data_IF_491729678839
#
_entry.id   IF_491729678839
#
_cell.length_a   1.000
_cell.length_b   1.000
_cell.length_c   1.000
_cell.angle_alpha   90.00
_cell.angle_beta   90.00
_cell.angle_gamma   90.00
#
_symmetry.space_group_name_H-M   'P 1'
#
loop_
_entity.id
_entity.type
_entity.pdbx_description
1 polymer ?
#
# COMPACT_ATOMS: atom_id res chain seq x y z
N UNK A 1 16.58 -56.23 -21.62
CA UNK A 1 16.22 -55.98 -20.56
C UNK A 1 16.29 -54.40 -19.65
N UNK A 2 17.59 -54.44 -19.85
CA UNK A 2 18.28 -52.79 -19.13
C UNK A 2 18.02 -51.54 -19.71
N UNK A 3 17.86 -51.76 -21.08
CA UNK A 3 17.31 -50.60 -21.84
C UNK A 3 15.67 -49.88 -21.19
N UNK A 4 15.00 -51.23 -21.24
CA UNK A 4 13.07 -50.54 -20.69
C UNK A 4 13.29 -50.38 -18.94
N UNK A 5 14.31 -50.76 -18.51
CA UNK A 5 14.43 -50.25 -17.18
C UNK A 5 15.13 -49.17 -16.75
N UNK A 6 15.93 -48.29 -17.92
CA UNK A 6 16.41 -47.11 -18.13
C UNK A 6 15.83 -46.10 -18.44
N UNK A 7 14.72 -46.42 -19.60
CA UNK A 7 13.99 -45.65 -20.12
C UNK A 7 12.94 -45.06 -19.00
N UNK A 8 12.28 -45.74 -18.30
CA UNK A 8 11.66 -45.82 -17.04
C UNK A 8 12.23 -44.75 -15.92
N UNK A 9 13.17 -44.76 -15.61
CA UNK A 9 14.08 -44.56 -14.52
C UNK A 9 13.85 -43.16 -14.79
N UNK A 10 14.67 -43.00 -16.10
CA UNK A 10 14.81 -41.68 -17.05
C UNK A 10 12.84 -40.80 -16.90
N UNK A 11 12.37 -41.41 -17.15
CA UNK A 11 10.65 -40.90 -17.39
C UNK A 11 10.12 -40.66 -15.85
N UNK A 12 10.82 -40.63 -15.26
CA UNK A 12 10.12 -40.70 -13.73
C UNK A 12 10.90 -39.86 -12.95
N UNK A 13 12.50 -39.41 -13.51
CA UNK A 13 12.98 -38.03 -13.27
C UNK A 13 12.24 -37.09 -14.04
N UNK A 14 11.82 -37.01 -15.11
CA UNK A 14 11.44 -35.95 -15.64
C UNK A 14 10.50 -35.37 -14.96
N UNK A 15 9.38 -36.38 -14.68
CA UNK A 15 8.42 -36.49 -14.37
C UNK A 15 8.13 -35.95 -12.91
N UNK A 16 9.09 -35.71 -11.95
CA UNK A 16 9.17 -35.91 -10.88
C UNK A 16 10.12 -33.90 -10.57
N UNK A 17 10.79 -33.89 -11.46
CA UNK A 17 11.46 -32.64 -12.03
C UNK A 17 10.08 -31.76 -12.38
N UNK A 18 9.56 -31.97 -13.70
CA UNK A 18 8.01 -31.15 -13.80
C UNK A 18 7.08 -30.68 -12.62
N UNK A 19 6.91 -32.04 -11.56
CA UNK A 19 6.17 -32.04 -10.35
C UNK A 19 7.01 -30.74 -9.18
N UNK A 20 8.15 -30.66 -9.41
CA UNK A 20 8.88 -30.00 -8.37
C UNK A 20 9.25 -28.20 -9.35
N UNK A 21 9.35 -28.41 -10.36
CA UNK A 21 8.77 -26.76 -11.15
C UNK A 21 7.53 -26.32 -11.18
N UNK A 22 6.15 -26.74 -11.30
CA UNK A 22 5.15 -27.00 -10.85
C UNK A 22 4.81 -26.58 -9.09
N UNK A 23 5.66 -26.90 -8.40
CA UNK A 23 5.48 -26.78 -6.62
C UNK A 23 6.00 -25.38 -6.26
N UNK A 24 7.09 -25.05 -6.83
CA UNK A 24 7.64 -23.61 -6.58
C UNK A 24 7.27 -22.05 -6.99
N UNK A 25 6.24 -22.29 -7.22
CA UNK A 25 6.26 -20.85 -7.96
C UNK A 25 4.41 -20.06 -8.19
N UNK A 26 3.40 -20.78 -7.27
CA UNK A 26 2.36 -20.44 -7.40
C UNK A 26 1.67 -19.51 -6.14
N UNK A 27 2.10 -18.14 -6.23
CA UNK A 27 1.63 -17.38 -5.53
C UNK A 27 -0.17 -17.43 -5.67
N UNK A 28 -0.49 -18.14 -4.63
CA UNK A 28 -2.05 -18.35 -4.61
C UNK A 28 -2.73 -16.96 -4.53
N UNK A 29 -3.08 -16.38 -5.30
CA UNK A 29 -4.65 -15.83 -4.96
C UNK A 29 -5.70 -15.86 -4.11
N UNK A 30 -6.09 -14.74 -3.73
CA UNK A 30 -7.45 -15.50 -2.96
C UNK A 30 -8.29 -15.82 -3.71
N UNK A 31 -9.33 -16.32 -4.56
CA UNK A 31 -10.45 -16.13 -5.24
C UNK A 31 -11.37 -15.38 -4.75
N UNK A 32 -12.50 -14.92 -5.48
CA UNK A 32 -13.89 -13.99 -4.89
C UNK A 32 -14.38 -15.88 -3.77
N UNK A 33 -14.62 -16.28 -3.71
CA UNK A 33 -14.57 -17.24 -3.18
C UNK A 33 -14.51 -17.50 -1.69
N UNK A 34 -13.20 -17.06 -1.44
CA UNK A 34 -12.45 -17.23 -0.05
C UNK A 34 -12.35 -16.22 0.27
N UNK A 35 -12.59 -15.18 0.35
CA UNK A 35 -12.66 -13.58 1.58
C UNK A 35 -13.90 -14.14 1.81
N UNK A 36 -13.40 -14.48 3.19
CA UNK A 36 -14.56 -15.16 4.55
C UNK A 36 -14.95 -13.62 4.92
N UNK A 37 -15.58 -12.49 4.29
CA UNK A 37 -15.92 -11.53 5.30
C UNK A 37 -16.94 -11.28 6.26
N UNK A 38 -16.82 -10.74 7.93
CA UNK A 38 -18.08 -10.29 8.15
C UNK A 38 -18.88 -9.25 7.47
N UNK A 39 -17.95 -8.41 6.80
CA UNK A 39 -18.44 -7.19 5.86
C UNK A 39 -18.51 -7.30 4.61
N UNK A 40 -19.87 -8.13 4.14
CA UNK A 40 -19.72 -8.51 3.33
C UNK A 40 -20.59 -7.35 1.65
N UNK A 41 -21.44 -6.46 2.72
CA UNK A 41 -21.72 -5.43 1.64
C UNK A 41 -21.08 -3.97 1.81
N UNK A 42 -19.86 -4.19 2.64
CA UNK A 42 -19.07 -2.95 2.44
C UNK A 42 -18.27 -3.76 1.21
N UNK A 43 -17.35 -4.87 1.23
CA UNK A 43 -16.38 -5.80 0.52
C UNK A 43 -17.24 -5.35 -0.99
N UNK A 44 -18.60 -5.48 -1.39
CA UNK A 44 -19.80 -5.54 -2.43
C UNK A 44 -19.76 -4.09 -3.13
N UNK A 45 -19.47 -2.79 -2.15
CA UNK A 45 -19.64 -1.72 -2.33
C UNK A 45 -18.23 -0.90 -2.76
N UNK A 46 -17.26 -0.95 -1.92
CA UNK A 46 -15.89 -0.70 -2.23
C UNK A 46 -15.39 -1.17 -3.56
N UNK A 47 -16.03 -2.31 -3.82
CA UNK A 47 -15.72 -3.56 -5.27
C UNK A 47 -14.30 -3.77 -5.47
N UNK A 48 -13.85 -4.77 -3.91
CA UNK A 48 -12.83 -4.90 -3.84
C UNK A 48 -11.92 -6.30 -4.64
N UNK A 49 -13.38 -6.91 -5.43
CA UNK A 49 -13.44 -7.86 -6.44
C UNK A 49 -13.92 -7.28 -7.91
N UNK A 50 -14.17 -6.42 -8.15
CA UNK A 50 -14.52 -5.74 -9.04
C UNK A 50 -13.59 -5.31 -10.38
N UNK A 51 -12.38 -5.26 -9.74
CA UNK A 51 -11.18 -4.97 -11.01
C UNK A 51 -10.45 -5.70 -11.18
N UNK A 52 -10.07 -5.58 -12.62
CA UNK A 52 -9.64 -7.25 -13.27
C UNK A 52 -8.26 -6.70 -13.06
N UNK A 53 -7.60 -5.38 -12.85
CA UNK A 53 -5.82 -4.77 -13.09
C UNK A 53 -5.30 -4.97 -11.60
N UNK A 54 -6.34 -5.96 -10.49
CA UNK A 54 -6.01 -5.90 -9.29
C UNK A 54 -6.04 -7.48 -8.97
N UNK A 55 -5.40 -8.14 -8.09
CA UNK A 55 -5.51 -9.46 -7.46
C UNK A 55 -5.63 -9.51 -6.03
N UNK A 56 -6.52 -9.69 -5.40
CA UNK A 56 -6.52 -10.09 -3.49
C UNK A 56 -5.37 -11.16 -3.39
N UNK A 57 -4.15 -11.15 -2.90
CA UNK A 57 -3.53 -12.04 -2.60
C UNK A 57 -3.46 -12.30 -0.89
N UNK A 58 -3.81 -11.67 0.11
CA UNK A 58 -4.64 -11.77 1.26
C UNK A 58 -5.52 -11.41 1.95
N UNK A 59 -6.49 -11.64 2.31
CA UNK A 59 -7.23 -11.07 2.89
C UNK A 59 -7.57 -11.56 4.78
N UNK A 60 -7.39 -11.22 5.55
CA UNK A 60 -7.25 -11.30 7.03
C UNK A 60 -8.43 -10.31 7.86
N UNK A 61 -9.34 -10.79 8.56
CA UNK A 61 -10.17 -10.14 9.63
C UNK A 61 -10.00 -11.06 10.93
N UNK A 62 -10.21 -10.05 11.24
CA UNK A 62 -9.96 -10.75 12.95
C UNK A 62 -11.06 -9.85 13.89
N UNK A 63 -11.71 -9.96 15.53
CA UNK A 63 -12.72 -9.11 16.01
C UNK A 63 -12.62 -7.37 15.71
N UNK A 64 -10.95 -7.24 15.51
CA UNK A 64 -10.44 -5.71 15.83
C UNK A 64 -9.90 -5.21 14.38
N UNK A 65 -9.10 -6.16 13.68
CA UNK A 65 -8.72 -5.43 12.17
C UNK A 65 -8.75 -6.19 11.04
N UNK A 66 -9.10 -5.37 10.00
CA UNK A 66 -8.56 -6.19 8.71
C UNK A 66 -7.85 -5.56 8.18
N UNK A 67 -7.00 -6.38 7.60
CA UNK A 67 -5.83 -6.39 6.61
C UNK A 67 -6.08 -7.01 5.06
N UNK A 68 -5.95 -6.43 4.35
CA UNK A 68 -6.25 -7.21 2.43
C UNK A 68 -4.33 -6.33 1.91
N UNK A 69 -3.80 -7.55 1.49
CA UNK A 69 -2.71 -7.57 0.80
C UNK A 69 -3.52 -7.75 -1.04
N UNK A 70 -3.23 -6.24 -1.72
CA UNK A 70 -3.53 -5.90 -3.15
C UNK A 70 -2.43 -6.52 -3.95
N UNK A 71 -2.13 -7.63 -4.62
CA UNK A 71 -1.15 -7.51 -6.07
C UNK A 71 -1.60 -6.30 -7.17
N UNK A 72 -0.79 -5.65 -7.48
CA UNK A 72 -1.07 -4.64 -8.28
C UNK A 72 -0.11 -4.74 -9.61
N UNK A 73 -0.57 -4.56 -10.84
CA UNK A 73 0.86 -4.54 -11.36
C UNK A 73 0.75 -2.69 -11.22
N UNK A 74 1.78 -2.24 -11.77
CA UNK A 74 2.68 -1.23 -11.48
C UNK A 74 1.89 -0.11 -12.97
N UNK A 75 1.43 -0.61 -13.52
CA UNK A 75 0.35 0.90 -14.53
C UNK A 75 -0.31 1.18 -13.61
N UNK A 76 -0.55 2.42 -14.50
CA UNK A 76 -1.81 3.87 -14.13
C UNK A 76 -3.34 3.42 -13.59
N UNK A 77 -3.40 1.71 -14.85
CA UNK A 77 -4.73 1.55 -14.05
C UNK A 77 -4.47 0.38 -12.83
N UNK A 78 -3.71 -0.17 -12.64
CA UNK A 78 -3.81 -0.63 -11.29
C UNK A 78 -3.60 0.24 -10.15
N UNK A 79 -2.76 0.98 -10.37
CA UNK A 79 -2.88 2.32 -9.04
C UNK A 79 -4.39 2.84 -8.91
N UNK A 80 -4.64 3.02 -9.93
CA UNK A 80 -6.10 3.59 -10.08
C UNK A 80 -6.68 3.18 -9.52
N UNK A 81 -7.15 1.66 -9.54
CA UNK A 81 -8.40 1.00 -9.18
C UNK A 81 -7.60 0.53 -7.39
N UNK A 82 -7.23 0.82 -7.29
CA UNK A 82 -6.56 0.64 -5.66
C UNK A 82 -6.89 1.91 -5.23
N UNK A 83 -6.50 3.02 -5.76
CA UNK A 83 -7.16 4.42 -5.34
C UNK A 83 -8.59 4.54 -5.10
N UNK A 84 -9.42 4.08 -6.48
CA UNK A 84 -10.45 3.59 -6.44
C UNK A 84 -11.38 3.22 -5.20
N UNK A 85 -10.67 1.66 -4.66
CA UNK A 85 -11.56 1.40 -3.42
C UNK A 85 -10.82 1.75 -2.28
N UNK A 86 -9.85 2.45 -1.97
CA UNK A 86 -9.30 3.36 -1.28
C UNK A 86 -10.63 4.88 -0.89
N UNK A 87 -11.16 5.26 -1.95
CA UNK A 87 -11.70 6.40 -1.77
C UNK A 87 -13.10 6.00 -1.59
N UNK A 88 -13.81 4.49 -1.92
CA UNK A 88 -14.64 4.20 -1.69
C UNK A 88 -15.29 4.03 -0.39
N UNK A 89 -13.68 3.37 0.05
CA UNK A 89 -13.82 2.81 1.18
C UNK A 89 -13.83 3.71 2.24
N UNK A 90 -13.21 4.92 2.23
CA UNK A 90 -13.37 6.39 3.10
C UNK A 90 -15.08 6.59 2.88
N UNK A 91 -14.91 6.70 1.73
CA UNK A 91 -16.77 7.21 1.20
C UNK A 91 -17.90 6.50 2.16
N UNK A 92 -17.47 5.28 2.21
CA UNK A 92 -18.40 4.32 3.12
C UNK A 92 -18.46 4.59 4.96
N UNK A 93 -17.09 4.79 5.53
CA UNK A 93 -17.06 5.31 6.39
C UNK A 93 -17.12 6.23 6.85
N UNK A 94 -17.52 6.72 5.94
CA UNK A 94 -17.55 8.69 6.30
C UNK A 94 -19.58 8.75 6.19
N UNK A 95 -20.03 7.67 5.83
CA UNK A 95 -21.69 6.97 5.39
C UNK A 95 -22.39 6.62 6.58
N UNK A 96 -21.49 5.77 7.22
CA UNK A 96 -21.75 4.75 7.95
C UNK A 96 -20.56 4.41 8.92
N UNK A 97 -20.51 5.45 10.64
CA UNK A 97 -19.55 5.86 11.40
C UNK A 97 -19.72 4.59 12.49
N UNK A 98 -20.64 3.89 12.40
CA UNK A 98 -20.80 2.65 13.37
C UNK A 98 -20.76 1.36 12.78
N UNK A 99 -20.55 1.32 11.47
CA UNK A 99 -20.24 -0.47 10.72
C UNK A 99 -19.48 -1.23 10.89
N UNK A 100 -18.27 -0.35 11.49
CA UNK A 100 -16.92 -0.53 12.16
C UNK A 100 -16.68 -0.72 13.47
N UNK A 101 -17.72 -0.86 13.95
CA UNK A 101 -17.67 -0.57 15.68
C UNK A 101 -16.60 -1.37 16.27
N UNK A 102 -16.49 -2.19 16.42
CA UNK A 102 -15.79 -3.26 16.60
C UNK A 102 -14.25 -3.18 15.76
N UNK A 103 -14.02 -2.84 15.63
CA UNK A 103 -12.62 -2.60 13.88
C UNK A 103 -12.01 -1.57 14.62
N UNK A 104 -10.95 -1.76 14.89
CA UNK A 104 -9.67 -0.95 15.15
C UNK A 104 -8.74 -0.08 14.14
N UNK A 105 -8.63 -1.45 13.38
CA UNK A 105 -7.37 -1.68 12.56
C UNK A 105 -8.11 -1.77 10.81
N UNK A 106 -7.74 -0.84 9.95
CA UNK A 106 -7.72 -1.33 8.48
C UNK A 106 -7.11 -0.75 7.87
N UNK A 107 -5.88 -1.75 7.35
CA UNK A 107 -5.23 -1.34 6.31
C UNK A 107 -5.15 -2.20 4.62
N UNK A 108 -4.46 -1.12 3.91
CA UNK A 108 -4.39 -2.18 2.36
C UNK A 108 -3.09 -1.80 2.00
N UNK A 109 -2.46 -2.60 1.39
CA UNK A 109 -1.45 -3.25 1.11
C UNK A 109 -0.88 -3.23 -0.47
N UNK A 110 -0.37 -2.68 -1.04
CA UNK A 110 -0.18 -3.08 -2.52
C UNK A 110 1.20 -4.04 -2.45
N UNK A 111 1.29 -4.94 -3.46
CA UNK A 111 2.40 -5.48 -3.90
C UNK A 111 2.23 -5.68 -5.22
N UNK A 112 3.74 -5.37 -5.99
CA UNK A 112 4.23 -5.83 -7.04
C UNK A 112 3.73 -7.54 -7.69
N UNK A 113 3.46 -7.87 -8.62
CA UNK A 113 3.73 -9.29 -9.24
C UNK A 113 4.83 -9.90 -8.84
N UNK A 114 6.37 -9.35 -8.54
CA UNK A 114 7.21 -9.99 -8.33
C UNK A 114 6.92 -10.11 -6.73
N UNK A 115 6.11 -9.67 -5.88
CA UNK A 115 6.04 -9.55 -4.35
C UNK A 115 6.14 -8.29 -3.56
N UNK A 116 7.32 -8.13 -4.20
CA UNK A 116 7.68 -6.34 -3.50
C UNK A 116 6.76 -5.64 -2.97
N UNK A 117 6.93 -4.72 -2.28
CA UNK A 117 6.02 -3.89 -1.47
C UNK A 117 5.68 -2.85 -2.18
N UNK A 118 4.60 -1.72 -2.61
CA UNK A 118 4.62 -0.75 -3.45
C UNK A 118 4.12 0.17 -2.02
N UNK A 119 2.99 0.85 -1.83
CA UNK A 119 2.19 1.53 -0.75
C UNK A 119 1.42 1.07 0.16
N UNK A 120 0.86 1.38 0.79
CA UNK A 120 0.14 1.20 1.80
C UNK A 120 -1.07 2.19 2.40
N UNK A 121 -2.53 1.88 2.32
CA UNK A 121 -3.09 2.85 3.41
C UNK A 121 -3.84 2.30 4.23
N UNK A 122 -3.70 3.26 5.56
CA UNK A 122 -3.96 2.62 6.96
C UNK A 122 -4.86 3.61 7.95
N UNK A 123 -5.51 3.19 8.45
CA UNK A 123 -6.58 4.47 9.75
C UNK A 123 -5.91 4.57 10.82
N UNK A 124 -4.57 3.79 11.33
CA UNK A 124 -4.12 3.94 12.83
C UNK A 124 -2.59 3.68 12.81
N UNK A 125 -2.43 2.28 12.76
CA UNK A 125 -1.17 1.74 13.11
C UNK A 125 -1.26 0.51 12.10
N UNK A 126 0.16 0.43 12.10
CA UNK A 126 1.00 -0.12 11.06
C UNK A 126 2.22 -0.98 11.58
N UNK A 127 1.82 -2.25 11.75
CA UNK A 127 3.13 -2.92 12.58
C UNK A 127 4.74 -3.16 11.41
N UNK A 128 4.71 -2.47 9.94
CA UNK A 128 5.05 -2.75 9.59
C UNK A 128 5.92 -1.25 9.25
N UNK A 129 7.40 -1.15 8.97
CA UNK A 129 8.15 0.11 8.84
C UNK A 129 8.21 1.18 9.89
N UNK A 130 8.05 0.31 11.21
CA UNK A 130 8.31 1.13 12.77
C UNK A 130 7.40 2.46 12.98
N UNK A 131 6.21 2.69 12.09
CA UNK A 131 5.41 3.88 11.81
C UNK A 131 4.98 4.16 12.96
N UNK A 132 4.61 3.41 13.70
CA UNK A 132 3.39 3.46 15.44
C UNK A 132 4.45 4.18 15.85
N UNK A 133 5.63 4.18 16.10
CA UNK A 133 6.83 5.01 17.00
C UNK A 133 6.51 6.76 16.87
N UNK A 134 5.81 7.05 15.64
CA UNK A 134 5.76 8.17 15.82
C UNK A 134 4.02 9.43 14.98
N UNK A 135 3.20 7.75 14.54
CA UNK A 135 1.69 8.51 14.15
C UNK A 135 1.27 9.07 15.53
N UNK A 136 0.94 8.34 16.70
CA UNK A 136 0.39 8.86 17.84
C UNK A 136 0.78 10.37 18.11
N UNK A 137 1.81 11.24 17.71
CA UNK A 137 2.30 12.56 17.93
C UNK A 137 1.63 13.57 16.52
N UNK A 138 0.61 12.81 15.68
CA UNK A 138 -0.27 13.58 14.96
C UNK A 138 -2.08 13.97 15.74
N UNK A 139 -2.15 13.54 16.41
CA UNK A 139 -3.09 13.51 17.16
C UNK A 139 -4.49 12.89 16.59
N UNK A 140 -4.82 12.76 15.82
CA UNK A 140 -5.90 12.56 14.48
C UNK A 140 -6.75 11.62 15.36
N UNK A 141 -8.04 11.99 15.08
CA UNK A 141 -9.46 11.39 15.78
C UNK A 141 -9.00 9.86 15.06
N UNK A 142 -9.71 8.96 15.99
CA UNK A 142 -9.85 7.71 16.20
C UNK A 142 -11.08 7.31 14.93
N UNK A 143 -10.68 6.73 13.98
CA UNK A 143 -11.80 6.33 12.88
C UNK A 143 -11.21 5.86 12.19
N UNK A 144 -12.29 4.64 11.59
CA UNK A 144 -11.59 3.40 9.89
C UNK A 144 -11.65 4.25 9.26
N UNK A 145 -11.41 5.53 8.61
CA UNK A 145 -10.98 6.20 7.38
C UNK A 145 -9.38 5.66 7.17
N UNK A 146 -8.89 5.53 6.37
CA UNK A 146 -7.68 5.22 5.87
C UNK A 146 -7.24 6.44 5.73
N UNK A 147 -6.89 7.26 6.73
CA UNK A 147 -5.62 8.59 7.27
C UNK A 147 -4.69 8.45 6.49
N UNK A 148 -4.13 7.55 6.56
CA UNK A 148 -2.95 7.75 6.19
C UNK A 148 -2.42 7.10 4.70
N UNK A 149 -1.39 7.52 3.88
CA UNK A 149 -0.92 6.72 2.75
C UNK A 149 0.62 6.97 3.17
N UNK A 150 1.37 5.58 2.51
CA UNK A 150 2.94 5.21 3.17
C UNK A 150 3.82 4.62 1.92
N UNK A 151 4.34 5.16 1.57
CA UNK A 151 4.90 4.83 0.35
C UNK A 151 6.21 4.45 0.79
N UNK A 152 7.32 4.00 0.03
CA UNK A 152 8.56 3.45 -0.36
C UNK A 152 8.93 4.17 -1.57
N UNK A 153 9.71 4.91 -1.61
CA UNK A 153 10.30 6.19 -2.17
C UNK A 153 11.76 5.09 -3.04
N UNK A 154 11.21 4.22 -3.14
CA UNK A 154 12.72 3.24 -4.08
C UNK A 154 11.56 2.11 -4.21
N UNK A 155 9.88 2.29 -4.44
CA UNK A 155 9.64 1.27 -5.18
C UNK A 155 8.75 1.95 -6.18
N UNK A 156 8.27 1.02 -7.34
CA UNK A 156 7.92 1.88 -8.86
C UNK A 156 6.38 2.11 -8.46
N UNK A 157 6.53 3.76 -8.42
CA UNK A 157 5.13 4.29 -8.45
C UNK A 157 5.24 5.41 -9.99
N UNK A 158 5.53 4.57 -10.83
CA UNK A 158 5.60 5.34 -12.39
C UNK A 158 3.95 5.47 -12.41
N UNK A 159 3.26 4.25 -12.30
CA UNK A 159 1.79 4.01 -12.72
C UNK A 159 1.40 4.82 -11.88
N UNK A 160 1.34 5.39 -10.62
CA UNK A 160 1.04 6.03 -9.67
C UNK A 160 1.08 7.44 -10.09
N UNK A 161 2.54 8.04 -10.11
CA UNK A 161 2.66 9.39 -10.60
C UNK A 161 1.87 9.78 -12.10
N UNK A 162 1.78 8.90 -12.81
CA UNK A 162 1.39 8.85 -14.69
C UNK A 162 -0.27 9.25 -14.35
N UNK A 163 -0.73 8.37 -13.32
CA UNK A 163 -2.49 8.16 -13.11
C UNK A 163 -3.50 9.63 -13.24
N UNK A 164 -4.67 9.44 -14.23
CA UNK A 164 -5.06 10.21 -14.47
C UNK A 164 -6.48 10.08 -13.05
N UNK A 165 -6.38 10.73 -11.51
CA UNK A 165 -6.97 10.37 -10.79
C UNK A 165 -6.20 10.79 -9.66
N UNK A 166 -7.09 10.82 -8.20
CA UNK A 166 -6.55 11.10 -6.43
C UNK A 166 -7.16 9.93 -6.07
N UNK A 167 -6.21 10.27 -4.88
CA UNK A 167 -6.82 9.13 -3.32
C UNK A 167 -6.67 10.30 -2.13
N UNK A 168 -7.67 10.09 -1.41
CA UNK A 168 -8.53 10.89 -0.51
C UNK A 168 -7.47 10.40 0.71
N UNK A 169 -6.47 10.76 1.40
CA UNK A 169 -5.70 10.94 2.49
C UNK A 169 -5.62 12.54 2.95
N UNK A 170 -5.31 11.82 4.26
CA UNK A 170 -4.99 13.18 5.18
C UNK A 170 -3.68 13.27 5.20
N UNK A 171 -2.78 12.28 5.46
CA UNK A 171 -2.02 12.67 5.68
C UNK A 171 -0.65 11.07 4.32
N UNK A 172 0.37 11.85 4.04
CA UNK A 172 1.04 11.10 3.35
C UNK A 172 2.77 10.79 4.21
N UNK A 173 3.16 9.73 4.19
CA UNK A 173 4.31 9.20 4.76
C UNK A 173 5.32 9.00 3.63
N UNK A 174 6.18 9.53 3.25
CA UNK A 174 7.45 9.28 2.22
C UNK A 174 8.72 8.54 2.98
N UNK A 175 8.88 7.52 2.47
CA UNK A 175 10.39 6.62 3.73
C UNK A 175 11.12 6.23 2.61
N UNK A 176 12.37 7.12 2.82
CA UNK A 176 13.24 7.34 1.98
C UNK A 176 14.54 6.64 2.15
N UNK A 177 14.47 5.24 1.60
CA UNK A 177 15.73 3.94 2.09
C UNK A 177 16.71 4.04 1.22
N UNK A 178 16.56 4.70 -0.10
CA UNK A 178 17.46 4.59 -0.63
C UNK A 178 17.15 5.84 -2.09
N UNK A 179 15.86 6.56 -2.00
CA UNK A 179 15.16 6.70 -3.18
C UNK A 179 16.07 7.94 -3.96
N UNK A 180 15.72 7.71 -5.33
CA UNK A 180 15.85 8.33 -6.62
C UNK A 180 14.94 9.58 -6.99
N UNK A 181 13.60 9.80 -5.87
CA UNK A 181 12.60 10.87 -6.29
C UNK A 181 13.24 12.07 -6.17
N UNK A 182 13.38 12.54 -7.57
CA UNK A 182 13.58 14.01 -7.71
C UNK A 182 12.96 15.11 -6.73
N UNK A 183 13.41 16.07 -6.24
CA UNK A 183 13.01 17.26 -6.00
C UNK A 183 11.61 17.60 -6.99
N UNK A 184 12.14 17.67 -8.02
CA UNK A 184 11.05 18.62 -9.49
C UNK A 184 10.09 17.24 -9.37
N UNK A 185 9.50 16.36 -8.79
CA UNK A 185 9.10 15.18 -9.38
C UNK A 185 7.47 15.35 -7.82
N UNK A 186 8.02 16.12 -7.10
CA UNK A 186 7.01 16.05 -5.39
C UNK A 186 5.90 16.75 -5.80
N UNK A 187 5.77 17.59 -6.04
CA UNK A 187 4.61 17.92 -6.88
C UNK A 187 3.84 17.36 -7.80
N UNK A 188 4.08 16.63 -8.98
CA UNK A 188 2.96 15.12 -9.22
C UNK A 188 2.53 14.39 -8.27
N UNK A 189 3.70 13.90 -7.48
CA UNK A 189 3.30 13.00 -6.27
C UNK A 189 2.20 13.71 -5.48
N UNK A 190 2.32 14.92 -5.05
CA UNK A 190 1.27 15.11 -4.08
C UNK A 190 -0.03 15.77 -5.03
N UNK A 191 -0.09 15.92 -5.83
CA UNK A 191 -1.13 16.38 -6.71
C UNK A 191 -2.35 15.29 -6.38
N UNK A 192 -1.69 13.91 -6.58
CA UNK A 192 -2.42 12.63 -6.56
C UNK A 192 -2.92 12.53 -5.25
N UNK A 193 -2.88 13.33 -4.61
CA UNK A 193 -3.46 13.30 -2.84
C UNK A 193 -4.68 14.62 -2.66
N UNK A 194 -6.22 14.36 -3.27
CA UNK A 194 -7.14 15.71 -3.28
C UNK A 194 -7.42 16.18 -1.41
N UNK A 195 -6.98 15.84 -0.23
CA UNK A 195 -7.16 16.24 0.87
C UNK A 195 -6.27 15.90 1.73
N UNK A 196 -5.22 15.90 1.02
CA UNK A 196 -3.98 16.09 1.87
C UNK A 196 -3.60 17.31 2.99
N UNK A 197 -3.30 16.88 4.49
CA UNK A 197 -3.24 18.25 4.94
C UNK A 197 -1.46 18.31 5.75
N UNK A 198 -1.27 16.62 5.65
CA UNK A 198 0.60 16.55 6.09
C UNK A 198 1.15 15.98 5.48
N UNK A 199 2.39 15.97 5.28
CA UNK A 199 3.69 15.18 4.77
C UNK A 199 4.27 14.86 5.49
N UNK A 200 5.28 13.71 5.94
CA UNK A 200 5.84 12.97 6.96
C UNK A 200 7.20 12.85 5.50
N UNK A 201 8.60 12.98 5.92
CA UNK A 201 9.64 12.07 5.62
C UNK A 201 10.15 11.66 6.55
N UNK A 202 10.03 10.39 6.57
CA UNK A 202 10.73 9.17 7.30
C UNK A 202 12.11 8.34 6.48
N UNK A 203 12.97 8.15 7.34
CA UNK A 203 14.62 7.73 7.19
C UNK A 203 14.88 8.57 6.26
N UNK A 204 16.54 8.45 6.44
CA UNK A 204 17.26 9.33 6.75
C UNK A 204 18.83 9.31 5.70
N UNK A 205 19.30 8.11 5.05
CA UNK A 205 20.17 8.30 4.08
C UNK A 205 19.63 8.71 3.10
N UNK A 206 19.66 10.01 2.71
CA UNK A 206 19.09 10.48 1.69
C UNK A 206 20.33 10.89 0.71
N UNK A 207 20.35 10.81 -0.87
CA UNK A 207 20.56 12.04 -1.78
C UNK A 207 20.99 13.09 -1.70
N UNK A 208 19.58 13.88 -0.99
CA UNK A 208 19.20 14.99 -1.09
C UNK A 208 18.89 15.66 0.38
N UNK A 209 19.60 16.71 0.55
CA UNK A 209 18.84 17.43 1.64
C UNK A 209 17.15 17.35 2.18
N UNK A 210 17.36 16.81 3.40
CA UNK A 210 15.54 16.60 3.97
C UNK A 210 14.99 18.62 4.23
N UNK A 211 15.57 19.40 3.75
CA UNK A 211 15.81 20.60 3.44
C UNK A 211 14.86 21.03 2.01
N UNK A 212 15.94 20.32 0.98
CA UNK A 212 15.20 20.84 -0.52
C UNK A 212 14.33 20.10 -0.60
N UNK A 213 13.67 19.07 0.10
CA UNK A 213 12.73 17.80 -0.06
C UNK A 213 11.62 19.21 0.63
N UNK A 214 11.32 19.51 1.78
CA UNK A 214 10.43 20.18 2.64
C UNK A 214 9.90 21.85 1.81
N UNK A 215 11.41 22.21 0.83
CA UNK A 215 11.17 23.52 0.19
C UNK A 215 10.34 22.91 -1.03
N UNK A 216 10.60 22.06 -1.60
CA UNK A 216 9.86 21.65 -2.46
C UNK A 216 8.49 21.25 -2.13
N UNK A 217 8.19 20.59 -1.12
CA UNK A 217 6.67 20.53 -0.81
C UNK A 217 6.13 21.69 -0.41
N UNK A 218 6.42 22.98 0.39
CA UNK A 218 5.92 24.31 0.69
C UNK A 218 5.84 25.10 -0.27
N UNK A 219 6.86 24.73 -1.63
CA UNK A 219 6.85 25.35 -2.66
C UNK A 219 5.45 25.23 -3.92
N UNK A 220 5.11 23.71 -3.44
CA UNK A 220 4.16 23.18 -4.30
C UNK A 220 2.73 23.50 -3.37
N UNK A 221 3.11 23.96 -1.46
CA UNK A 221 1.04 23.87 -1.32
C UNK A 221 1.79 24.18 0.29
N UNK A 222 1.74 25.60 0.38
CA UNK A 222 2.47 26.20 1.42
C UNK A 222 1.32 25.58 2.71
N UNK A 223 0.40 25.34 2.58
CA UNK A 223 -0.05 25.14 3.80
C UNK A 223 -0.08 23.70 4.59
N UNK A 224 0.11 22.59 3.52
CA UNK A 224 0.74 21.51 4.32
C UNK A 224 1.76 21.42 5.43
N UNK A 225 1.39 21.23 6.35
CA UNK A 225 2.44 20.77 7.63
C UNK A 225 3.54 19.49 6.82
N UNK A 226 4.41 19.87 7.19
CA UNK A 226 5.66 18.67 6.34
C UNK A 226 6.27 18.71 8.42
N UNK A 227 6.90 17.25 8.21
CA UNK A 227 7.50 16.71 9.33
C UNK A 227 8.08 16.08 9.27
N UNK A 228 9.45 15.94 9.74
CA UNK A 228 11.14 15.12 9.66
C UNK A 228 10.79 14.33 10.54
N UNK A 229 10.99 12.73 10.51
CA UNK A 229 10.99 12.00 11.10
C UNK A 229 12.64 11.69 11.59
N UNK A 230 13.30 12.09 12.55
CA UNK A 230 14.18 11.65 13.65
C UNK A 230 14.11 10.96 14.48
N UNK A 231 14.60 10.18 15.36
CA UNK A 231 14.61 9.21 16.36
C UNK A 231 13.56 8.79 16.65
N UNK A 232 12.78 8.41 15.55
CA UNK A 232 11.47 8.23 16.44
C UNK A 232 9.97 9.33 16.94
N UNK A 233 10.38 10.67 16.34
CA UNK A 233 10.19 12.07 16.84
C UNK A 233 9.72 12.60 15.94
N UNK A 234 8.45 12.96 15.80
CA UNK A 234 8.39 14.35 14.85
C UNK A 234 8.84 15.62 14.88
N UNK A 235 9.86 16.49 13.87
CA UNK A 235 10.31 17.78 13.94
C UNK A 235 9.58 18.49 13.15
N UNK A 236 8.28 19.08 12.92
CA UNK A 236 7.74 20.11 12.01
C UNK A 236 8.81 20.96 11.29
N UNK A 237 8.81 20.94 10.12
CA UNK A 237 9.89 21.42 9.43
C UNK A 237 9.17 23.02 9.37
N UNK A 238 9.78 24.33 9.28
CA UNK A 238 9.38 25.40 9.08
C UNK A 238 10.67 26.06 8.22
N UNK A 239 10.50 26.59 6.95
CA UNK A 239 10.86 27.24 6.00
C UNK A 239 11.68 28.52 6.44
#
# INVERSE_FOLDING_TARGET
MYMKKIIKIFNLMIISSLICIMGCSQIMYVNKFNIKSSHKEWVEQIGLLSHREIKIQSYRETDKSIEIDINCDTSEKGYKAVCDIVNKHNAYVLENPDYFSNIEDICFATYEPSGEFGMMFLNKECRYYNIDNYLHQLKREDSCELQYAYILMDADISGFLSMDGYVTNKVLIMDYTQSCLNPSDIGMLLSKFSDLEQVIIADTDLAYSLEDIGDAIYSYNDKLEVYFVKSGQLEKYLP
#
